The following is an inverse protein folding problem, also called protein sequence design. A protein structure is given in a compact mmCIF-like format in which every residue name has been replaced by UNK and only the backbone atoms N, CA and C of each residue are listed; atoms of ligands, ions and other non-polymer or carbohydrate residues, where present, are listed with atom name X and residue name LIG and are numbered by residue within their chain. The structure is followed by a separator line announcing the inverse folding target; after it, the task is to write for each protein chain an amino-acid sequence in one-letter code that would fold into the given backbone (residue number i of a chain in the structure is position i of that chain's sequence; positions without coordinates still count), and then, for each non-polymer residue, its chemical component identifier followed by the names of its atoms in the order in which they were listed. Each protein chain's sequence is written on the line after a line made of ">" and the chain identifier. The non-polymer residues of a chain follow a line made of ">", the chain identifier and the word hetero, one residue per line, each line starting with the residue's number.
data_IF_143298315321
#
_entry.id   IF_143298315321
#
_cell.length_a   1.000
_cell.length_b   1.000
_cell.length_c   1.000
_cell.angle_alpha   90.00
_cell.angle_beta   90.00
_cell.angle_gamma   90.00
#
_symmetry.space_group_name_H-M   'P 1'
#
loop_
_entity.id
_entity.type
_entity.pdbx_description
1 polymer ?
#
# COMPACT_ATOMS: atom_id res chain seq x y z
N UNK A 1 6.06 -2.31 -10.93
CA UNK A 1 5.24 -1.13 -11.35
C UNK A 1 5.81 0.56 -10.90
N UNK A 2 6.31 1.21 -11.49
CA UNK A 2 6.55 3.03 -11.33
C UNK A 2 5.19 3.32 -10.65
N UNK A 3 5.83 4.24 -9.68
CA UNK A 3 4.63 4.94 -9.19
C UNK A 3 3.70 6.24 -10.32
N UNK A 4 4.41 6.53 -11.15
CA UNK A 4 4.09 7.79 -12.40
C UNK A 4 2.81 6.38 -12.89
N UNK A 5 3.02 5.25 -13.54
CA UNK A 5 2.75 4.47 -14.17
C UNK A 5 1.30 4.00 -13.69
N UNK A 6 1.27 4.32 -12.30
CA UNK A 6 -0.07 4.19 -11.38
C UNK A 6 -1.19 4.80 -11.62
N UNK A 7 -0.61 6.59 -12.15
CA UNK A 7 -1.27 7.40 -12.13
C UNK A 7 -1.99 7.33 -13.79
N UNK A 8 -1.09 7.22 -14.15
CA UNK A 8 -2.00 6.79 -15.79
C UNK A 8 -2.67 5.81 -15.85
N UNK A 9 -2.50 4.46 -15.04
CA UNK A 9 -3.87 3.33 -14.69
C UNK A 9 -4.84 3.74 -14.34
N UNK A 10 -4.61 4.84 -13.56
CA UNK A 10 -5.89 5.18 -12.61
C UNK A 10 -6.76 6.18 -13.83
N UNK A 11 -6.49 7.00 -14.18
CA UNK A 11 -7.37 7.71 -15.29
C UNK A 11 -7.74 6.67 -16.53
N UNK A 12 -7.01 5.86 -16.57
CA UNK A 12 -7.81 5.21 -17.80
C UNK A 12 -8.94 4.93 -18.13
N UNK A 13 -9.35 4.89 -19.24
CA UNK A 13 -10.71 4.74 -19.47
C UNK A 13 -10.88 3.43 -19.42
N UNK A 14 -10.55 2.36 -19.41
CA UNK A 14 -10.65 1.03 -19.33
C UNK A 14 -10.49 0.26 -17.68
N UNK A 15 -10.16 1.79 -16.80
CA UNK A 15 -10.18 0.74 -15.43
C UNK A 15 -11.69 1.03 -14.95
N UNK A 16 -11.94 -0.31 -13.69
CA UNK A 16 -12.86 -0.51 -13.22
C UNK A 16 -13.07 0.05 -12.22
N UNK A 17 -14.33 0.38 -11.65
CA UNK A 17 -13.99 1.50 -10.09
C UNK A 17 -13.38 0.94 -8.78
N UNK A 18 -13.87 -1.01 -8.72
CA UNK A 18 -12.82 -1.34 -8.07
C UNK A 18 -10.92 -0.96 -8.17
N UNK A 19 -10.89 -1.46 -9.23
CA UNK A 19 -9.22 -1.36 -10.12
C UNK A 19 -8.84 0.18 -9.25
N UNK A 20 -9.66 1.44 -9.76
CA UNK A 20 -9.28 2.97 -9.13
C UNK A 20 -9.02 3.13 -7.69
N UNK A 21 -10.10 2.19 -7.00
CA UNK A 21 -10.02 2.08 -5.34
C UNK A 21 -8.87 1.77 -4.88
N UNK A 22 -8.55 0.92 -5.76
CA UNK A 22 -7.11 0.34 -5.18
C UNK A 22 -6.02 0.55 -5.52
N UNK A 23 -5.24 1.27 -6.42
CA UNK A 23 -5.00 1.86 -6.75
C UNK A 23 -4.97 3.37 -6.30
N UNK A 24 -6.18 4.12 -5.96
CA UNK A 24 -6.11 5.62 -5.21
C UNK A 24 -5.18 4.93 -3.23
N UNK A 25 -6.31 3.58 -3.00
CA UNK A 25 -5.25 3.80 -1.59
C UNK A 25 -3.93 3.25 -1.61
N UNK A 26 -3.31 2.66 -2.92
CA UNK A 26 -1.91 2.34 -2.96
C UNK A 26 -1.34 3.76 -3.37
N UNK A 27 -1.72 4.70 -3.60
CA UNK A 27 -0.76 6.40 -4.16
C UNK A 27 -1.01 6.87 -3.06
N UNK A 28 -2.17 6.77 -2.38
CA UNK A 28 -2.52 7.54 -0.93
C UNK A 28 -1.49 7.16 0.29
N UNK A 29 -1.27 5.76 0.03
CA UNK A 29 -0.32 4.72 1.10
C UNK A 29 1.21 5.25 0.54
N UNK A 30 1.42 5.35 -0.67
CA UNK A 30 2.88 5.76 -1.19
C UNK A 30 3.17 7.65 -0.97
N UNK A 31 2.53 8.15 -1.30
CA UNK A 31 2.66 9.65 -1.24
C UNK A 31 2.05 10.02 0.38
N UNK A 32 1.92 9.18 1.56
CA UNK A 32 2.28 9.72 2.87
C UNK A 32 3.15 8.54 3.26
N UNK A 33 4.09 7.95 2.62
CA UNK A 33 5.27 7.43 2.68
C UNK A 33 6.61 8.36 3.50
N UNK A 34 6.85 8.55 4.37
CA UNK A 34 8.45 9.66 4.34
C UNK A 34 9.54 8.87 3.69
N UNK A 35 9.63 9.99 2.47
CA UNK A 35 10.63 9.56 1.80
C UNK A 35 10.57 8.99 0.39
N UNK A 36 11.47 9.39 -0.57
CA UNK A 36 11.18 8.76 -1.99
C UNK A 36 10.97 7.53 -2.28
N UNK A 37 9.87 7.17 -3.25
CA UNK A 37 9.61 5.56 -3.79
C UNK A 37 9.19 6.07 -5.30
N UNK A 38 10.11 5.19 -5.94
CA UNK A 38 10.04 5.09 -7.66
C UNK A 38 9.23 4.65 -8.03
N UNK A 39 8.91 2.71 -6.95
CA UNK A 39 8.05 2.05 -7.40
C UNK A 39 6.99 1.32 -6.35
N UNK A 40 6.37 0.46 -6.65
CA UNK A 40 5.27 -0.14 -5.78
C UNK A 40 6.39 -1.18 -5.22
N UNK A 41 7.52 -2.12 -5.58
CA UNK A 41 7.84 -2.90 -4.40
C UNK A 41 8.94 -1.99 -3.85
N UNK A 42 9.58 -0.88 -4.42
CA UNK A 42 10.31 -0.11 -3.75
C UNK A 42 9.63 0.41 -2.66
N UNK A 43 8.38 0.85 -2.33
CA UNK A 43 7.26 0.74 -1.45
C UNK A 43 7.27 -0.11 -0.26
N UNK A 44 6.76 -1.39 -0.80
CA UNK A 44 6.46 -2.72 -0.39
C UNK A 44 8.05 -2.79 0.48
N UNK A 45 9.36 -2.84 -0.04
CA UNK A 45 10.24 -3.28 0.54
C UNK A 45 10.74 -1.97 1.83
N UNK A 46 10.31 -0.87 1.53
CA UNK A 46 10.53 0.06 3.06
C UNK A 46 9.76 -0.38 4.22
N UNK A 47 7.94 -0.69 3.61
CA UNK A 47 6.92 -0.78 4.86
C UNK A 47 7.40 -2.18 5.53
N UNK A 48 7.78 -3.43 4.79
CA UNK A 48 8.58 -4.81 5.18
C UNK A 48 9.79 -4.41 6.23
N UNK A 49 10.62 -3.72 5.95
CA UNK A 49 11.73 -3.03 6.38
C UNK A 49 11.28 -2.53 8.09
N UNK A 50 10.66 -1.63 7.73
CA UNK A 50 9.70 -0.38 8.95
C UNK A 50 9.02 -1.87 9.88
N UNK A 51 8.40 -2.57 9.41
CA UNK A 51 7.31 -3.74 10.47
C UNK A 51 8.22 -4.53 10.69
N UNK A 52 9.21 -4.78 10.45
CA UNK A 52 10.26 -5.68 10.43
C UNK A 52 9.48 -7.25 9.96
N UNK A 53 9.13 -7.33 8.61
CA UNK A 53 8.74 -8.62 7.96
C UNK A 53 9.15 -8.94 6.96
N UNK A 54 8.60 -10.57 6.22
CA UNK A 54 9.21 -10.57 4.94
C UNK A 54 7.49 -10.16 4.36
N UNK A 55 6.28 -10.65 5.29
CA UNK A 55 5.19 -10.64 4.18
C UNK A 55 4.07 -9.34 4.67
N UNK A 56 3.47 -8.81 3.94
CA UNK A 56 2.55 -7.97 4.48
C UNK A 56 0.89 -8.47 4.11
N UNK A 57 0.27 -8.80 5.48
CA UNK A 57 -1.12 -9.20 5.39
C UNK A 57 -1.86 -8.05 6.60
N UNK A 58 -2.81 -8.29 6.15
CA UNK A 58 -4.25 -7.79 6.93
C UNK A 58 -3.63 -7.66 8.51
N UNK A 59 -3.24 -8.96 8.78
CA UNK A 59 -2.87 -8.98 10.54
C UNK A 59 -1.39 -8.20 10.84
N UNK A 60 -0.44 -8.35 9.55
CA UNK A 60 0.63 -7.64 10.62
C UNK A 60 0.55 -5.93 10.03
N UNK A 61 -0.04 -5.34 9.29
CA UNK A 61 -0.05 -3.87 9.06
C UNK A 61 -0.77 -3.48 10.10
N UNK A 62 -2.46 -4.28 10.43
CA UNK A 62 -2.94 -3.90 12.00
C UNK A 62 -2.46 -3.84 13.07
N UNK A 63 -1.24 -5.19 13.62
CA UNK A 63 -0.39 -4.93 14.41
C UNK A 63 0.48 -4.20 14.28
N UNK A 64 1.01 -3.34 13.49
CA UNK A 64 2.27 -2.47 13.14
C UNK A 64 1.73 -1.03 13.36
N UNK A 65 0.44 -0.73 12.87
CA UNK A 65 -0.62 0.49 13.47
C UNK A 65 -0.40 0.69 14.53
N UNK A 66 -1.22 -0.52 15.68
CA UNK A 66 -1.23 -0.50 17.04
C UNK A 66 -0.29 -0.57 17.77
N UNK A 67 1.29 -0.70 17.35
CA UNK A 67 2.13 -1.01 17.96
C UNK A 67 3.40 0.55 17.67
N UNK A 68 2.79 1.52 16.80
CA UNK A 68 3.59 2.65 16.54
C UNK A 68 3.22 3.70 17.54
N UNK A 69 3.83 4.63 17.75
CA UNK A 69 3.40 6.07 18.38
C UNK A 69 3.06 7.43 17.41
N UNK A 70 1.87 7.30 17.11
CA UNK A 70 1.54 8.76 15.91
C UNK A 70 2.52 9.89 16.03
N UNK A 71 2.58 10.22 17.41
CA UNK A 71 3.29 11.48 17.71
C UNK A 71 5.30 11.19 17.05
N UNK A 72 5.37 9.72 16.32
CA UNK A 72 6.72 9.77 15.98
C UNK A 72 6.79 9.68 14.46
N UNK A 73 5.71 8.89 14.05
CA UNK A 73 5.67 8.30 13.25
C UNK A 73 4.43 8.73 12.16
N UNK A 74 3.89 9.68 12.05
CA UNK A 74 2.79 10.11 11.32
C UNK A 74 2.88 10.23 10.36
N UNK A 75 3.66 10.05 9.21
CA UNK A 75 3.41 9.78 7.91
C UNK A 75 3.55 7.94 7.64
N UNK A 76 4.21 7.35 8.30
CA UNK A 76 4.07 5.97 8.32
C UNK A 76 3.02 5.54 8.88
N UNK A 77 2.04 6.19 9.39
CA UNK A 77 0.94 5.88 10.35
C UNK A 77 -0.38 6.11 9.05
N UNK A 78 -0.14 7.32 8.55
CA UNK A 78 -1.35 7.65 7.48
C UNK A 78 -1.33 6.55 6.35
N UNK A 79 0.27 6.38 5.60
CA UNK A 79 0.63 5.29 4.70
C UNK A 79 0.33 4.16 5.27
N UNK A 80 0.43 3.70 6.29
CA UNK A 80 -0.22 1.85 6.79
C UNK A 80 -1.96 1.71 6.81
N UNK A 81 -2.06 3.06 7.00
CA UNK A 81 -3.93 3.26 7.36
C UNK A 81 -4.32 3.19 6.15
N UNK A 82 -3.90 3.51 4.91
CA UNK A 82 -4.63 3.80 3.87
C UNK A 82 -4.22 1.98 3.03
N UNK A 83 -2.91 1.30 3.59
CA UNK A 83 -2.03 0.33 3.03
C UNK A 83 -3.41 -1.10 4.10
N UNK A 84 -3.85 -0.46 5.43
CA UNK A 84 -4.72 -1.48 5.73
C UNK A 84 -5.97 -1.86 5.30
N UNK A 85 -6.50 -0.69 4.83
CA UNK A 85 -7.74 -0.41 3.94
C UNK A 85 -7.78 -1.21 2.69
N UNK A 86 -6.55 -1.10 1.52
CA UNK A 86 -6.42 -1.97 0.84
C UNK A 86 -6.54 -3.50 0.95
N UNK A 87 -5.64 -3.94 2.15
CA UNK A 87 -5.58 -5.16 2.95
C UNK A 87 -7.12 -5.52 3.23
N UNK A 88 -7.99 -4.47 3.88
CA UNK A 88 -9.51 -5.23 4.07
C UNK A 88 -9.69 -5.65 2.82
N UNK A 89 -9.93 -5.55 1.58
CA UNK A 89 -10.51 -5.96 0.54
C UNK A 89 -10.56 -7.32 0.74
N UNK A 90 -9.12 -7.67 0.82
CA UNK A 90 -9.18 -9.18 1.13
C UNK A 90 -8.67 -9.73 2.24
N UNK A 91 -8.79 -9.76 3.48
CA UNK A 91 -8.44 -9.97 4.99
C UNK A 91 -7.32 -11.28 4.83
N UNK A 92 -7.36 -12.36 3.77
CA UNK A 92 -6.67 -13.25 4.52
C UNK A 92 -5.76 -13.51 3.33
N UNK A 93 -5.31 -12.86 1.84
CA UNK A 93 -4.85 -12.36 1.00
C UNK A 93 -3.94 -11.84 1.52
N UNK A 94 -2.39 -12.16 1.33
CA UNK A 94 -1.30 -10.97 0.89
C UNK A 94 -1.88 -10.11 0.10
N UNK A 95 -0.65 -9.04 0.61
CA UNK A 95 -0.81 -7.83 -0.38
C UNK A 95 -0.72 -7.66 -1.68
N UNK A 96 0.53 -8.53 -1.93
CA UNK A 96 1.42 -8.69 -3.15
C UNK A 96 0.17 -9.60 -4.34
N UNK A 97 -0.60 -10.86 -3.62
CA UNK A 97 -1.64 -11.35 -4.41
C UNK A 97 -2.47 -10.27 -4.96
N UNK A 98 -3.07 -9.21 -3.98
CA UNK A 98 -4.46 -8.25 -3.77
C UNK A 98 -3.55 -7.42 -5.83
N UNK A 99 -2.25 -7.38 -5.38
CA UNK A 99 -1.62 -6.29 -6.36
C UNK A 99 -1.57 -7.29 -7.68
N UNK A 100 -0.83 -8.57 -7.72
CA UNK A 100 -0.86 -8.93 -8.84
C UNK A 100 -2.21 -9.50 -9.67
N UNK A 101 -3.45 -9.43 -8.91
CA UNK A 101 -5.06 -9.64 -9.66
C UNK A 101 -5.10 -8.42 -10.29
N UNK A 102 -4.55 -7.31 -9.74
CA UNK A 102 -4.80 -6.24 -10.71
C UNK A 102 -3.91 -5.53 -11.38
N UNK A 103 -2.90 -6.47 -11.54
CA UNK A 103 -1.50 -6.39 -12.30
C UNK A 103 -0.81 -5.17 -11.97
N UNK A 104 -0.71 -4.82 -10.55
CA UNK A 104 -0.04 -3.36 -10.28
C UNK A 104 1.33 -4.00 -9.78
N UNK A 105 1.77 -5.04 -9.79
CA UNK A 105 2.90 -5.73 -9.96
C UNK A 105 3.57 -6.77 -10.64
#
# INVERSE_FOLDING_TARGET
>A
MKTDELYELREAKGTSDEARKIIDLLLQAINDWPGPVDTVENYLSKVKLFLGTKNLNYHIIKKGINSQNPGIYLWEFESLSSLLELAEINKKAELQVILLWHRLI
#
